data_IF_674485095455
#
_entry.id   IF_674485095455
#
_cell.length_a   1.000
_cell.length_b   1.000
_cell.length_c   1.000
_cell.angle_alpha   90.00
_cell.angle_beta   90.00
_cell.angle_gamma   90.00
#
_symmetry.space_group_name_H-M   'P 1'
#
loop_
_entity.id
_entity.type
_entity.pdbx_description
1 polymer ?
#
# COMPACT_ATOMS: atom_id res chain seq x y z
N UNK A 1 38.05 -47.49 44.14
CA UNK A 1 36.73 -46.42 44.13
C UNK A 1 36.57 -47.32 42.60
N UNK A 2 36.24 -48.54 42.34
CA UNK A 2 36.12 -49.10 41.20
C UNK A 2 34.14 -48.98 41.99
N UNK A 3 33.17 -48.70 41.39
CA UNK A 3 31.54 -49.05 41.84
C UNK A 3 31.21 -48.02 42.62
N UNK A 4 31.63 -46.98 42.73
CA UNK A 4 31.25 -45.00 43.50
C UNK A 4 30.41 -44.75 42.43
N UNK A 5 30.68 -44.77 41.22
CA UNK A 5 30.20 -43.33 40.01
C UNK A 5 29.07 -44.32 39.32
N UNK A 6 28.24 -43.29 39.16
CA UNK A 6 27.46 -43.81 37.75
C UNK A 6 27.91 -43.27 36.45
N UNK A 7 28.47 -43.65 36.16
CA UNK A 7 29.73 -43.94 34.87
C UNK A 7 30.97 -43.59 35.08
N UNK A 8 31.50 -43.32 33.89
CA UNK A 8 33.08 -43.04 33.94
C UNK A 8 33.52 -41.71 33.66
N UNK A 9 32.58 -40.88 32.87
CA UNK A 9 32.90 -39.61 32.18
C UNK A 9 32.20 -38.24 33.20
N UNK A 10 33.40 -37.44 33.49
CA UNK A 10 33.16 -36.04 34.37
C UNK A 10 31.52 -35.60 33.41
N UNK A 11 30.99 -34.83 34.29
CA UNK A 11 29.90 -33.69 33.51
C UNK A 11 30.00 -32.40 33.78
N UNK A 12 29.10 -31.69 33.13
CA UNK A 12 29.34 -29.98 33.48
C UNK A 12 28.33 -29.65 34.10
N UNK A 13 28.58 -28.92 35.29
CA UNK A 13 27.06 -28.38 36.25
C UNK A 13 27.81 -26.97 36.37
N UNK A 14 26.81 -25.85 35.86
CA UNK A 14 26.97 -24.61 36.71
C UNK A 14 28.10 -24.16 35.74
N UNK A 15 29.04 -24.58 34.66
CA UNK A 15 30.36 -24.00 34.42
C UNK A 15 31.22 -24.94 35.08
N UNK A 16 31.55 -25.94 35.78
CA UNK A 16 32.55 -26.58 36.87
C UNK A 16 32.17 -28.19 36.70
N UNK A 17 33.32 -28.72 36.05
CA UNK A 17 33.76 -30.05 36.24
C UNK A 17 33.39 -30.77 37.13
N UNK A 18 32.43 -31.86 37.11
CA UNK A 18 31.84 -32.89 38.34
C UNK A 18 31.41 -34.07 38.14
N UNK A 19 31.84 -34.88 38.74
CA UNK A 19 31.77 -36.21 38.89
C UNK A 19 30.57 -37.19 39.35
N UNK A 20 30.08 -37.31 38.73
CA UNK A 20 28.69 -38.45 38.88
C UNK A 20 28.67 -39.43 40.33
N UNK A 21 28.55 -39.29 41.40
CA UNK A 21 28.80 -40.35 42.43
C UNK A 21 26.92 -40.51 43.28
N UNK A 22 27.38 -41.53 43.34
CA UNK A 22 26.37 -42.59 43.59
C UNK A 22 25.75 -42.01 45.83
N UNK A 23 24.49 -41.53 45.64
CA UNK A 23 24.60 -40.87 47.17
C UNK A 23 24.92 -41.91 48.07
N UNK A 24 24.84 -43.53 48.16
CA UNK A 24 25.30 -43.97 48.86
C UNK A 24 26.73 -44.14 49.71
N UNK A 25 27.52 -43.59 48.16
CA UNK A 25 28.73 -43.54 48.39
C UNK A 25 30.22 -42.15 48.95
N UNK A 26 28.81 -41.07 48.95
CA UNK A 26 29.09 -39.51 49.49
C UNK A 26 30.61 -39.64 49.88
N UNK A 27 30.51 -40.04 51.23
CA UNK A 27 31.73 -39.68 52.33
C UNK A 27 33.06 -40.69 51.50
N UNK A 28 33.20 -41.50 50.42
CA UNK A 28 34.49 -41.60 50.31
C UNK A 28 34.90 -40.84 49.47
N UNK A 29 34.70 -40.09 48.95
CA UNK A 29 35.04 -38.26 48.02
C UNK A 29 34.48 -37.23 48.24
N UNK A 30 35.85 -36.87 49.50
CA UNK A 30 36.02 -35.45 49.52
C UNK A 30 35.65 -34.64 48.45
N UNK A 31 34.39 -33.73 48.82
CA UNK A 31 34.41 -32.60 47.94
C UNK A 31 33.03 -32.05 47.93
N UNK A 32 32.45 -30.83 47.27
CA UNK A 32 31.28 -30.33 47.02
C UNK A 32 30.43 -30.41 46.24
N UNK A 33 29.39 -30.80 47.05
CA UNK A 33 28.11 -31.54 46.21
C UNK A 33 27.75 -29.84 45.34
N UNK A 34 27.83 -29.93 43.97
CA UNK A 34 26.63 -29.16 43.29
C UNK A 34 25.54 -29.36 42.92
N UNK A 35 25.17 -30.53 42.63
CA UNK A 35 23.69 -30.85 42.20
C UNK A 35 23.11 -32.25 43.01
N UNK A 36 22.07 -32.52 42.89
CA UNK A 36 21.34 -33.73 42.94
C UNK A 36 20.61 -34.28 42.08
N UNK A 37 20.51 -35.18 41.57
CA UNK A 37 19.32 -35.86 40.50
C UNK A 37 18.49 -36.03 41.38
N UNK A 38 16.89 -35.78 40.54
CA UNK A 38 15.98 -35.57 40.59
C UNK A 38 15.11 -36.65 41.57
N UNK A 39 16.02 -37.73 41.69
CA UNK A 39 15.62 -39.10 42.20
C UNK A 39 16.49 -39.07 43.61
N UNK A 40 17.13 -38.42 43.62
CA UNK A 40 17.91 -38.49 44.99
C UNK A 40 19.32 -39.32 44.81
N UNK A 41 19.42 -40.38 43.65
CA UNK A 41 20.28 -41.59 43.63
C UNK A 41 21.76 -40.85 43.43
N UNK A 42 21.95 -39.61 43.04
CA UNK A 42 22.96 -39.56 42.17
C UNK A 42 23.86 -37.87 42.58
N UNK A 43 24.82 -37.60 43.53
CA UNK A 43 25.25 -36.74 43.62
C UNK A 43 26.18 -36.16 42.65
N UNK A 44 26.33 -34.73 42.14
CA UNK A 44 26.95 -34.30 41.45
C UNK A 44 28.25 -33.76 42.10
N UNK A 45 29.45 -34.43 42.31
CA UNK A 45 30.33 -33.68 43.23
C UNK A 45 31.90 -33.32 42.30
N UNK A 46 32.25 -31.82 42.95
CA UNK A 46 33.67 -31.65 42.56
C UNK A 46 34.31 -32.27 43.79
N UNK A 47 35.35 -33.19 43.65
CA UNK A 47 36.57 -33.30 44.40
C UNK A 47 36.84 -32.39 44.74
N UNK A 48 37.72 -32.64 46.27
CA UNK A 48 38.33 -31.46 46.90
C UNK A 48 39.49 -31.11 45.49
N UNK A 49 40.38 -31.98 45.43
CA UNK A 49 42.12 -31.44 44.17
C UNK A 49 41.25 -31.19 43.35
N UNK A 50 40.48 -30.56 42.98
CA UNK A 50 39.63 -30.40 41.18
C UNK A 50 39.09 -29.02 41.79
N UNK A 51 38.73 -28.72 42.64
CA UNK A 51 38.23 -27.39 42.80
C UNK A 51 38.97 -26.07 42.71
N UNK A 52 40.01 -26.11 43.14
CA UNK A 52 41.33 -24.71 42.58
C UNK A 52 41.26 -24.57 40.89
N UNK A 53 41.19 -25.78 40.43
CA UNK A 53 41.33 -26.16 38.67
C UNK A 53 40.28 -25.54 38.33
N UNK A 54 38.86 -25.86 38.80
CA UNK A 54 37.65 -25.60 38.35
C UNK A 54 37.15 -23.79 38.36
N UNK A 55 38.01 -23.17 39.62
CA UNK A 55 37.79 -21.98 40.01
C UNK A 55 38.40 -21.59 39.12
N UNK A 56 39.78 -21.97 38.40
CA UNK A 56 40.64 -21.10 37.50
C UNK A 56 39.83 -21.17 36.42
N UNK A 57 39.19 -22.07 35.69
CA UNK A 57 38.68 -22.23 34.32
C UNK A 57 37.43 -21.48 34.61
N UNK A 58 36.55 -21.16 35.66
CA UNK A 58 35.12 -20.92 35.87
C UNK A 58 36.34 -18.82 35.40
N UNK A 59 37.16 -18.75 36.29
CA UNK A 59 37.56 -17.21 36.44
C UNK A 59 38.43 -16.77 34.89
N UNK A 60 38.36 -17.74 34.15
CA UNK A 60 39.33 -17.78 32.72
C UNK A 60 38.35 -17.45 31.80
N UNK A 61 37.15 -18.06 32.06
CA UNK A 61 35.99 -17.94 31.20
C UNK A 61 35.44 -16.56 31.42
N UNK A 62 35.16 -16.07 32.71
CA UNK A 62 34.40 -14.83 32.82
C UNK A 62 35.94 -13.62 32.41
N UNK A 63 36.80 -13.91 32.63
CA UNK A 63 37.84 -12.63 31.74
C UNK A 63 37.66 -12.85 30.37
N UNK A 64 37.95 -14.19 29.71
CA UNK A 64 37.30 -14.35 28.18
C UNK A 64 36.25 -13.58 27.93
N UNK A 65 34.91 -13.69 28.76
CA UNK A 65 33.97 -13.03 28.55
C UNK A 65 33.48 -11.58 28.47
N UNK A 66 34.60 -10.85 29.73
CA UNK A 66 34.62 -9.41 29.99
C UNK A 66 35.99 -8.68 28.75
N UNK A 67 36.27 -9.42 28.49
CA UNK A 67 37.52 -9.22 27.15
C UNK A 67 36.35 -9.18 25.85
N UNK A 68 36.02 -10.02 25.55
CA UNK A 68 35.08 -9.70 24.47
C UNK A 68 34.06 -8.83 24.53
N UNK A 69 33.05 -8.54 25.78
CA UNK A 69 32.40 -7.47 26.00
C UNK A 69 33.48 -5.94 25.64
N UNK A 70 34.48 -6.09 26.04
CA UNK A 70 35.58 -4.80 26.21
C UNK A 70 35.64 -4.92 24.17
N UNK A 71 36.25 -5.46 23.73
CA UNK A 71 36.40 -5.09 22.20
C UNK A 71 35.39 -5.00 21.51
N UNK A 72 33.69 -5.66 21.66
CA UNK A 72 32.39 -5.41 21.26
C UNK A 72 32.53 -3.96 21.66
N UNK A 73 32.56 -3.29 22.71
CA UNK A 73 32.38 -2.06 22.68
C UNK A 73 32.98 -1.07 22.23
N UNK A 74 34.58 -1.46 21.91
CA UNK A 74 35.10 -0.61 21.43
C UNK A 74 35.07 -0.50 19.85
N UNK A 75 35.14 -1.27 19.22
CA UNK A 75 33.97 -1.68 17.77
C UNK A 75 32.79 -1.03 17.51
N UNK A 76 31.75 -1.04 18.80
CA UNK A 76 30.98 -0.56 18.59
C UNK A 76 30.36 1.09 18.55
N UNK A 77 31.85 1.68 19.43
CA UNK A 77 32.58 2.99 19.61
C UNK A 77 32.93 3.37 18.05
N UNK A 78 33.61 2.20 17.71
CA UNK A 78 33.96 2.76 16.33
C UNK A 78 33.03 3.29 15.10
N UNK A 79 32.20 2.35 15.14
CA UNK A 79 30.88 2.40 13.93
C UNK A 79 29.69 3.23 14.56
N UNK A 80 29.98 3.88 16.13
CA UNK A 80 29.15 4.87 16.13
C UNK A 80 29.17 6.41 16.37
N UNK A 81 30.92 6.26 15.33
CA UNK A 81 31.64 7.33 15.67
C UNK A 81 31.27 8.14 13.47
N UNK A 82 30.36 6.61 13.07
CA UNK A 82 30.31 7.06 11.28
C UNK A 82 28.65 7.13 11.26
N UNK A 83 27.59 7.36 12.73
CA UNK A 83 26.94 7.50 12.51
C UNK A 83 25.83 7.96 11.77
N UNK A 84 25.97 9.00 11.16
CA UNK A 84 25.77 10.12 10.40
C UNK A 84 25.81 9.54 8.51
N UNK A 85 27.41 8.69 8.57
CA UNK A 85 27.27 8.54 7.29
C UNK A 85 26.73 7.32 6.63
N UNK A 86 26.60 6.76 8.26
CA UNK A 86 25.39 5.22 8.05
C UNK A 86 24.07 5.47 8.19
N UNK A 87 23.42 6.78 8.70
CA UNK A 87 22.32 7.50 8.28
C UNK A 87 22.13 7.74 6.66
N UNK A 88 23.18 8.33 6.31
CA UNK A 88 23.31 9.29 4.91
C UNK A 88 22.80 8.03 3.95
N UNK A 89 23.97 7.09 3.87
CA UNK A 89 24.08 5.88 3.20
C UNK A 89 22.47 5.21 3.27
N UNK A 90 21.80 4.85 4.08
CA UNK A 90 20.58 4.33 4.37
C UNK A 90 19.89 4.88 3.86
N UNK A 91 19.81 6.68 3.86
CA UNK A 91 18.69 6.96 3.21
C UNK A 91 19.06 7.37 1.87
N UNK A 92 20.50 6.94 1.21
CA UNK A 92 20.45 7.68 -0.38
C UNK A 92 20.20 6.54 -1.12
N UNK A 93 20.99 5.25 -0.42
CA UNK A 93 20.06 3.46 -0.75
C UNK A 93 18.83 3.33 -1.06
N UNK A 94 18.05 3.82 0.27
CA UNK A 94 16.37 3.98 -0.04
C UNK A 94 15.94 4.53 -1.23
N UNK A 95 16.72 5.70 -1.47
CA UNK A 95 15.82 6.42 -2.42
C UNK A 95 15.95 5.98 -3.67
N UNK A 96 17.57 5.00 -3.57
CA UNK A 96 18.03 4.21 -5.28
C UNK A 96 17.20 3.16 -5.45
N UNK A 97 16.73 2.51 -4.12
CA UNK A 97 16.26 0.93 -4.27
C UNK A 97 14.31 1.67 -4.55
N UNK A 98 13.75 2.69 -3.68
CA UNK A 98 12.59 3.61 -4.30
C UNK A 98 12.58 3.43 -5.76
N UNK A 99 13.46 3.97 -6.31
CA UNK A 99 13.79 4.61 -8.23
C UNK A 99 13.63 3.23 -8.75
N UNK A 100 14.43 2.49 -8.12
CA UNK A 100 14.52 1.14 -9.11
C UNK A 100 13.51 0.30 -9.46
N UNK A 101 12.31 0.28 -8.12
CA UNK A 101 11.66 -0.59 -8.20
C UNK A 101 10.42 0.01 -8.64
N UNK A 102 10.30 1.12 -8.83
CA UNK A 102 9.46 2.14 -9.92
C UNK A 102 9.61 1.53 -11.44
N UNK A 103 10.97 1.91 -11.68
CA UNK A 103 11.34 1.68 -13.37
C UNK A 103 11.32 -0.03 -13.40
N UNK A 104 11.46 -1.12 -12.68
CA UNK A 104 11.13 -2.48 -12.70
C UNK A 104 9.46 -2.87 -12.91
N UNK A 105 8.71 -2.02 -12.26
CA UNK A 105 7.43 -1.90 -12.32
C UNK A 105 6.97 -1.63 -13.54
N UNK A 106 7.81 -0.47 -13.98
CA UNK A 106 7.13 0.46 -15.26
C UNK A 106 7.60 -0.71 -16.27
N UNK A 107 8.92 -0.90 -16.40
CA UNK A 107 9.03 -2.32 -16.86
C UNK A 107 8.02 -3.35 -17.34
N UNK A 108 7.39 -3.75 -16.26
CA UNK A 108 6.68 -5.53 -15.91
C UNK A 108 5.59 -4.96 -16.33
N UNK A 109 5.07 -4.09 -16.63
CA UNK A 109 3.19 -3.11 -16.81
C UNK A 109 3.33 -2.56 -18.13
N UNK A 110 4.44 -2.35 -18.72
CA UNK A 110 4.61 -1.37 -20.01
C UNK A 110 4.24 -0.38 -19.99
N UNK A 111 4.66 0.21 -18.61
CA UNK A 111 4.13 1.94 -18.14
C UNK A 111 4.81 2.77 -18.72
N UNK A 112 4.18 4.32 -18.85
CA UNK A 112 4.85 5.42 -19.20
C UNK A 112 4.65 6.65 -18.60
N UNK A 113 5.48 7.36 -19.14
CA UNK A 113 5.59 8.61 -17.97
C UNK A 113 4.46 9.38 -19.01
N UNK A 114 3.56 10.18 -18.08
CA UNK A 114 2.49 10.42 -18.83
C UNK A 114 2.85 12.15 -18.63
N UNK A 115 2.17 13.00 -19.42
CA UNK A 115 2.60 14.23 -19.77
C UNK A 115 1.84 14.89 -18.67
N UNK A 116 1.85 16.15 -17.97
CA UNK A 116 0.99 17.03 -16.98
C UNK A 116 0.31 17.91 -18.37
N UNK A 117 -1.10 17.76 -18.02
CA UNK A 117 -2.01 18.26 -19.03
C UNK A 117 -3.16 18.07 -18.11
N UNK A 118 -4.81 18.18 -19.56
CA UNK A 118 -6.13 17.82 -19.14
C UNK A 118 -6.05 16.35 -19.13
N UNK A 119 -7.10 15.97 -18.39
CA UNK A 119 -7.31 14.69 -18.22
C UNK A 119 -6.91 14.10 -19.41
N UNK A 120 -6.94 12.81 -20.27
CA UNK A 120 -6.88 12.06 -21.37
C UNK A 120 -6.01 10.76 -20.93
N UNK A 121 -6.36 10.24 -21.24
CA UNK A 121 -5.97 8.61 -20.83
C UNK A 121 -6.59 8.10 -22.38
N UNK A 122 -4.97 7.05 -23.28
CA UNK A 122 -5.31 6.69 -23.77
C UNK A 122 -4.44 5.46 -23.43
N UNK A 123 -4.94 4.15 -23.99
CA UNK A 123 -4.88 2.34 -23.87
C UNK A 123 -4.53 2.19 -22.39
N UNK A 124 -5.30 2.95 -21.22
CA UNK A 124 -5.05 2.88 -19.78
C UNK A 124 -5.53 1.37 -19.51
N UNK A 125 -4.86 0.94 -18.78
CA UNK A 125 -5.16 -0.32 -17.98
C UNK A 125 -5.19 -0.41 -16.41
N UNK A 126 -6.27 -0.89 -16.13
CA UNK A 126 -5.84 -1.19 -14.55
C UNK A 126 -5.16 -1.55 -13.58
N UNK A 127 -4.09 -1.35 -12.86
CA UNK A 127 -2.75 -2.02 -12.63
C UNK A 127 -2.99 -3.34 -11.71
N UNK A 128 -3.96 -3.54 -10.75
CA UNK A 128 -4.30 -4.89 -10.41
C UNK A 128 -4.21 -6.01 -11.70
N UNK A 129 -5.55 -5.75 -12.99
CA UNK A 129 -5.53 -6.49 -13.56
C UNK A 129 -5.10 -6.42 -14.77
N UNK A 130 -3.53 -5.58 -14.71
CA UNK A 130 -2.31 -6.28 -15.53
C UNK A 130 -3.15 -6.48 -17.15
N UNK A 131 -2.63 -7.21 -17.74
CA UNK A 131 -3.05 -7.70 -19.30
C UNK A 131 -4.63 -8.19 -19.26
N UNK A 132 -5.70 -8.71 -18.31
CA UNK A 132 -6.43 -8.98 -18.44
C UNK A 132 -7.77 -7.75 -18.31
N UNK A 133 -6.84 -6.65 -18.06
CA UNK A 133 -7.74 -5.29 -17.97
C UNK A 133 -7.64 -5.15 -19.46
N UNK A 134 -9.65 -4.79 -19.67
CA UNK A 134 -9.82 -4.16 -21.47
C UNK A 134 -8.90 -3.03 -21.37
N UNK A 135 -8.30 -1.88 -21.88
CA UNK A 135 -7.54 -0.68 -22.51
C UNK A 135 -8.79 0.01 -22.39
N UNK A 136 -8.56 1.48 -21.42
CA UNK A 136 -9.74 2.34 -21.32
C UNK A 136 -8.54 3.49 -22.28
N UNK A 137 -10.03 4.18 -22.83
CA UNK A 137 -9.60 5.51 -23.62
C UNK A 137 -10.12 6.25 -23.03
N UNK A 138 -9.84 7.52 -22.51
CA UNK A 138 -11.22 8.06 -21.81
C UNK A 138 -10.66 9.63 -21.90
N UNK A 139 -11.45 10.67 -22.27
CA UNK A 139 -10.77 12.18 -22.01
C UNK A 139 -12.06 13.30 -21.69
N UNK A 140 -11.29 14.13 -21.05
CA UNK A 140 -11.80 15.26 -20.67
C UNK A 140 -12.16 16.24 -21.74
N UNK A 141 -13.45 16.92 -22.40
CA UNK A 141 -13.35 17.91 -23.26
C UNK A 141 -12.92 19.25 -22.24
N UNK A 142 -12.22 20.18 -23.31
CA UNK A 142 -11.39 21.17 -22.66
C UNK A 142 -11.42 22.33 -21.64
N UNK A 143 -13.39 22.25 -21.32
CA UNK A 143 -14.10 22.73 -21.42
C UNK A 143 -14.97 22.87 -20.10
N UNK A 144 -14.78 21.08 -19.85
CA UNK A 144 -15.35 20.17 -19.06
C UNK A 144 -14.67 19.99 -18.03
N UNK A 145 -15.30 19.86 -16.77
CA UNK A 145 -15.00 19.76 -15.23
C UNK A 145 -15.96 18.25 -14.73
N UNK A 146 -16.92 17.91 -15.41
CA UNK A 146 -17.63 17.15 -14.96
C UNK A 146 -17.77 15.69 -16.31
N UNK A 147 -17.37 14.65 -16.02
CA UNK A 147 -17.49 13.51 -16.87
C UNK A 147 -18.92 13.03 -16.21
N UNK A 148 -19.86 12.32 -16.88
CA UNK A 148 -20.67 11.10 -16.64
C UNK A 148 -20.45 10.01 -17.36
N UNK A 149 -20.35 9.01 -17.30
CA UNK A 149 -20.18 7.67 -17.03
C UNK A 149 -21.66 6.82 -17.23
N UNK A 150 -22.22 6.60 -18.52
CA UNK A 150 -23.61 5.66 -18.81
C UNK A 150 -22.88 4.25 -19.10
N UNK A 151 -24.02 3.40 -18.82
CA UNK A 151 -23.64 2.07 -19.02
C UNK A 151 -24.07 1.21 -18.05
N UNK A 152 -24.38 -0.29 -18.69
CA UNK A 152 -24.90 -1.13 -17.81
C UNK A 152 -23.96 -1.67 -16.97
N UNK A 153 -24.32 -2.07 -15.59
CA UNK A 153 -23.05 -2.40 -14.32
C UNK A 153 -22.34 -2.86 -14.48
N UNK A 154 -22.46 -4.43 -15.50
CA UNK A 154 -21.17 -5.46 -16.12
C UNK A 154 -20.45 -4.71 -17.06
N UNK A 155 -20.35 -3.41 -17.43
CA UNK A 155 -19.62 -3.02 -18.21
C UNK A 155 -18.41 -2.29 -17.63
N UNK A 156 -18.39 -2.76 -16.00
CA UNK A 156 -17.12 -1.94 -15.44
C UNK A 156 -16.89 -0.61 -15.31
N UNK A 157 -17.59 0.00 -15.10
CA UNK A 157 -17.88 1.71 -14.73
C UNK A 157 -17.21 2.06 -13.46
N UNK A 158 -17.52 0.88 -12.32
CA UNK A 158 -16.18 1.29 -11.26
C UNK A 158 -14.73 0.53 -11.58
N UNK A 159 -14.39 0.13 -12.25
CA UNK A 159 -13.18 0.00 -12.33
C UNK A 159 -12.35 0.80 -13.42
N UNK A 160 -13.31 1.35 -14.16
CA UNK A 160 -12.78 2.77 -15.06
C UNK A 160 -12.91 3.99 -13.85
N UNK A 161 -13.69 4.09 -13.20
CA UNK A 161 -13.58 5.25 -12.08
C UNK A 161 -11.69 4.68 -11.16
N UNK A 162 -11.98 3.85 -10.58
CA UNK A 162 -10.43 3.18 -9.81
C UNK A 162 -9.30 3.08 -10.87
N UNK A 163 -10.04 2.98 -11.78
CA UNK A 163 -8.44 2.81 -12.75
C UNK A 163 -7.87 4.30 -12.91
N UNK A 164 -9.00 5.21 -13.17
CA UNK A 164 -8.37 6.77 -13.27
C UNK A 164 -8.28 7.48 -11.85
N UNK A 165 -8.60 7.00 -11.31
CA UNK A 165 -8.09 7.93 -9.78
C UNK A 165 -6.51 6.79 -9.18
N UNK A 166 -6.18 5.87 -9.33
CA UNK A 166 -5.19 4.54 -9.28
C UNK A 166 -4.33 5.50 -9.97
N UNK A 167 -4.39 5.82 -11.51
CA UNK A 167 -3.46 6.04 -12.33
C UNK A 167 -2.95 7.89 -12.00
N UNK A 168 -3.72 8.92 -11.63
CA UNK A 168 -3.76 10.17 -10.89
C UNK A 168 -2.35 10.02 -9.57
N UNK A 169 -3.28 9.11 -8.79
CA UNK A 169 -2.04 8.94 -7.63
C UNK A 169 -0.90 7.95 -7.83
N UNK A 170 -0.71 7.30 -8.98
CA UNK A 170 0.53 6.84 -9.37
C UNK A 170 1.47 7.55 -10.25
N UNK A 171 1.09 8.45 -10.71
CA UNK A 171 1.47 10.05 -11.62
C UNK A 171 2.18 10.85 -10.60
N UNK A 172 1.57 11.09 -9.65
CA UNK A 172 1.87 12.04 -8.60
C UNK A 172 2.55 11.18 -7.72
N UNK A 173 2.66 10.56 -7.34
CA UNK A 173 3.72 9.48 -6.78
C UNK A 173 5.14 9.09 -7.33
N UNK A 174 5.21 9.55 -8.42
CA UNK A 174 6.46 9.40 -8.97
C UNK A 174 6.83 7.44 -10.50
N UNK A 175 5.37 7.22 -10.09
CA UNK A 175 5.61 6.26 -10.87
C UNK A 175 5.35 6.20 -12.28
N UNK A 176 5.40 5.27 -13.38
CA UNK A 176 5.08 5.26 -14.87
C UNK A 176 3.67 4.79 -14.61
N UNK A 177 2.40 5.43 -15.53
CA UNK A 177 1.18 4.68 -15.46
C UNK A 177 1.31 3.64 -16.50
N UNK A 178 0.59 2.65 -16.46
CA UNK A 178 -0.08 1.34 -17.50
C UNK A 178 -1.00 2.39 -18.54
N UNK A 179 -0.53 2.98 -19.35
CA UNK A 179 -1.21 3.83 -20.07
C UNK A 179 -0.31 4.08 -21.49
N UNK A 180 -0.49 4.46 -22.76
CA UNK A 180 0.34 4.96 -23.88
C UNK A 180 1.16 6.16 -23.38
N UNK A 181 2.19 6.26 -24.10
CA UNK A 181 3.05 7.62 -23.31
C UNK A 181 2.38 8.91 -23.87
N UNK A 182 1.52 9.21 -25.13
CA UNK A 182 0.86 10.26 -25.27
C UNK A 182 -0.84 10.67 -24.16
N UNK A 183 -0.59 9.73 -23.60
CA UNK A 183 -1.25 10.25 -22.12
C UNK A 183 -1.39 11.36 -21.56
N UNK A 184 -2.30 12.39 -21.00
CA UNK A 184 -2.17 13.61 -20.15
C UNK A 184 -2.52 12.92 -18.73
N UNK A 185 -2.08 13.74 -17.63
CA UNK A 185 -3.14 13.76 -16.07
C UNK A 185 -2.33 14.79 -15.75
N UNK A 186 -3.85 15.58 -15.38
CA UNK A 186 -3.71 16.54 -14.32
C UNK A 186 -3.01 16.27 -13.00
N UNK A 187 -2.91 17.25 -11.99
CA UNK A 187 -2.13 17.24 -10.68
C UNK A 187 -3.23 17.65 -9.74
N UNK A 188 -3.60 17.14 -9.18
CA UNK A 188 -5.08 17.31 -8.02
C UNK A 188 -4.22 17.16 -6.58
N UNK A 189 -4.72 18.08 -5.80
CA UNK A 189 -4.04 18.27 -4.73
C UNK A 189 -5.56 17.23 -3.53
N UNK A 190 -6.58 16.69 -4.09
CA UNK A 190 -6.87 15.70 -3.35
C UNK A 190 -7.57 14.95 -4.17
N UNK A 191 -7.96 13.78 -3.79
CA UNK A 191 -8.48 13.00 -4.40
C UNK A 191 -9.53 12.44 -4.32
N UNK A 192 -10.63 12.33 -4.28
CA UNK A 192 -12.12 11.93 -3.51
C UNK A 192 -12.49 10.85 -3.94
N UNK A 193 -13.39 10.00 -3.68
CA UNK A 193 -13.85 8.83 -3.91
C UNK A 193 -15.15 8.39 -2.74
N UNK A 194 -16.18 8.18 -3.50
CA UNK A 194 -17.30 7.89 -3.11
C UNK A 194 -17.47 6.18 -4.03
N UNK A 195 -17.10 5.60 -3.83
CA UNK A 195 -16.95 3.98 -4.42
C UNK A 195 -17.58 2.60 -3.55
N UNK A 196 -18.55 2.57 -3.12
CA UNK A 196 -19.02 0.95 -2.67
C UNK A 196 -19.17 -0.04 -3.41
N UNK A 197 -19.14 -0.80 -2.63
CA UNK A 197 -19.66 -2.75 -3.18
C UNK A 197 -21.29 -2.94 -2.31
N UNK A 198 -22.10 -2.39 -3.21
CA UNK A 198 -23.92 -2.55 -2.64
C UNK A 198 -23.99 -3.96 -2.07
N UNK A 199 -22.90 -4.97 -2.23
CA UNK A 199 -23.48 -6.25 -1.73
C UNK A 199 -23.78 -6.45 -0.01
N UNK A 200 -24.34 -5.49 0.72
CA UNK A 200 -25.03 -6.46 1.77
C UNK A 200 -26.61 -5.72 1.83
N UNK A 201 -26.95 -7.48 1.83
CA UNK A 201 -28.35 -7.37 1.78
C UNK A 201 -29.42 -7.09 3.23
N UNK A 202 -28.25 -6.85 4.11
CA UNK A 202 -28.76 -6.38 5.82
C UNK A 202 -28.83 -5.16 6.07
N UNK A 203 -28.61 -4.21 5.08
CA UNK A 203 -28.25 -2.88 5.58
C UNK A 203 -28.69 -1.69 4.61
N UNK A 204 -30.14 -1.94 4.12
CA UNK A 204 -30.19 -0.65 2.80
C UNK A 204 -30.63 0.91 3.33
N UNK A 205 -30.85 1.37 4.54
CA UNK A 205 -31.10 2.55 5.37
C UNK A 205 -29.53 2.69 5.55
N UNK A 206 -28.79 1.89 6.28
CA UNK A 206 -27.25 2.73 7.09
C UNK A 206 -26.42 2.81 5.49
N UNK A 207 -26.49 2.34 3.79
CA UNK A 207 -25.73 2.57 3.35
C UNK A 207 -26.06 4.10 2.60
N UNK A 208 -27.56 4.25 2.29
CA UNK A 208 -27.65 5.86 1.48
C UNK A 208 -27.30 6.89 2.46
N UNK A 209 -27.38 6.66 4.19
CA UNK A 209 -27.48 7.83 4.95
C UNK A 209 -25.51 7.95 4.64
N UNK A 210 -24.95 7.05 5.05
CA UNK A 210 -23.39 6.74 5.04
C UNK A 210 -22.60 7.27 3.62
N UNK A 211 -23.41 7.08 1.99
CA UNK A 211 -23.01 7.58 1.14
C UNK A 211 -23.17 9.02 1.36
N UNK A 212 -24.62 9.71 1.52
CA UNK A 212 -24.99 11.38 1.74
C UNK A 212 -23.95 11.53 2.44
N UNK A 213 -23.61 11.27 3.95
CA UNK A 213 -22.49 11.72 4.95
C UNK A 213 -20.93 11.77 4.43
N UNK A 214 -20.80 10.58 3.76
CA UNK A 214 -19.19 10.54 2.82
C UNK A 214 -19.68 12.10 1.43
N UNK A 215 -20.41 12.24 0.99
CA UNK A 215 -20.82 12.94 -0.19
C UNK A 215 -20.15 14.25 0.45
N UNK A 216 -21.64 14.54 1.49
CA UNK A 216 -20.93 16.02 2.05
C UNK A 216 -19.52 15.98 2.59
N UNK A 217 -19.25 15.35 3.12
CA UNK A 217 -17.49 15.63 3.69
C UNK A 217 -16.83 15.84 1.91
N UNK A 218 -16.57 15.30 1.16
CA UNK A 218 -16.01 15.47 -0.50
C UNK A 218 -16.78 16.47 -0.29
N UNK A 219 -17.88 17.31 -0.75
CA UNK A 219 -18.65 18.37 -0.73
C UNK A 219 -17.72 19.61 -0.29
N UNK A 220 -17.74 19.24 1.07
CA UNK A 220 -16.74 20.51 2.27
C UNK A 220 -15.32 20.50 1.98
N UNK A 221 -14.37 19.71 1.62
CA UNK A 221 -12.94 19.67 1.08
C UNK A 221 -12.84 19.34 -0.35
N UNK A 222 -13.51 19.09 -0.94
CA UNK A 222 -12.72 19.62 -2.62
C UNK A 222 -12.74 20.82 -3.07
N UNK A 223 -11.70 21.09 -3.38
CA UNK A 223 -11.27 22.62 -4.12
C UNK A 223 -11.03 22.86 -6.06
N UNK A 224 -11.17 23.49 -6.38
CA UNK A 224 -10.93 23.57 -7.61
C UNK A 224 -9.37 22.54 -8.86
N UNK A 225 -8.83 22.43 -7.21
CA UNK A 225 -7.44 20.78 -7.84
C UNK A 225 -8.15 20.03 -7.28
N UNK A 226 -9.35 19.55 -6.99
CA UNK A 226 -9.56 18.47 -6.72
C UNK A 226 -10.06 17.41 -8.12
N UNK A 227 -9.80 15.77 -7.84
CA UNK A 227 -10.62 15.05 -8.08
C UNK A 227 -11.68 13.95 -7.28
N UNK A 228 -12.69 14.23 -7.63
CA UNK A 228 -13.97 13.39 -7.24
C UNK A 228 -14.73 12.26 -7.84
N UNK A 229 -14.82 11.33 -7.55
CA UNK A 229 -15.03 10.02 -7.93
C UNK A 229 -16.28 9.28 -7.42
N UNK A 230 -17.19 9.28 -8.03
CA UNK A 230 -18.64 8.98 -7.74
C UNK A 230 -19.01 7.69 -8.47
N UNK A 231 -19.37 6.24 -7.46
CA UNK A 231 -19.82 5.49 -8.54
C UNK A 231 -21.67 5.36 -8.24
N UNK A 232 -22.12 5.32 -9.22
CA UNK A 232 -23.55 5.02 -8.57
C UNK A 232 -24.47 6.34 -8.91
N UNK A 233 -23.69 7.54 -9.01
CA UNK A 233 -24.75 8.70 -8.53
C UNK A 233 -26.33 9.25 -9.02
N UNK A 234 -27.03 8.71 -7.81
CA UNK A 234 -28.40 9.18 -7.50
C UNK A 234 -28.94 7.72 -7.05
N UNK A 235 -28.45 6.61 -6.56
CA UNK A 235 -28.49 5.44 -6.30
C UNK A 235 -29.32 5.43 -4.51
N UNK A 236 -30.40 4.63 -4.60
CA UNK A 236 -30.79 4.53 -3.03
C UNK A 236 -31.75 4.88 -2.63
N UNK A 237 -32.48 5.71 -3.38
CA UNK A 237 -33.54 6.36 -3.09
C UNK A 237 -34.58 6.39 -3.96
N UNK A 238 -35.76 7.42 -3.45
CA UNK A 238 -36.27 7.65 -5.01
C UNK A 238 -35.77 8.09 -5.93
N UNK A 239 -36.23 7.86 -7.17
CA UNK A 239 -35.37 8.24 -8.52
C UNK A 239 -35.70 9.76 -9.20
N UNK A 240 -36.63 10.21 -8.76
CA UNK A 240 -36.67 12.02 -8.91
C UNK A 240 -36.14 12.64 -7.88
N UNK A 241 -35.94 12.11 -6.83
CA UNK A 241 -34.94 12.46 -5.43
C UNK A 241 -33.79 12.25 -5.50
N UNK A 242 -33.22 11.13 -6.10
CA UNK A 242 -31.92 11.05 -6.84
C UNK A 242 -31.14 11.64 -7.50
N UNK A 243 -32.04 11.96 -8.59
CA UNK A 243 -32.17 12.27 -9.77
C UNK A 243 -32.06 14.25 -9.61
N UNK A 244 -32.58 15.03 -8.60
CA UNK A 244 -32.58 16.13 -8.03
C UNK A 244 -31.10 16.31 -7.26
N UNK A 245 -31.05 15.52 -6.55
CA UNK A 245 -30.09 15.83 -5.85
C UNK A 245 -28.77 15.93 -6.06
N UNK A 246 -28.66 14.60 -7.08
CA UNK A 246 -27.33 14.45 -8.26
C UNK A 246 -27.33 15.19 -8.84
N UNK A 247 -28.51 16.61 -9.26
CA UNK A 247 -28.06 17.50 -10.57
C UNK A 247 -27.22 18.62 -9.44
N UNK A 248 -28.04 19.00 -8.30
CA UNK A 248 -28.03 20.04 -7.36
C UNK A 248 -26.26 19.88 -7.04
N UNK A 249 -25.69 18.63 -6.66
CA UNK A 249 -24.49 18.26 -6.32
C UNK A 249 -23.58 18.41 -7.45
N UNK A 250 -24.09 17.54 -8.41
CA UNK A 250 -22.95 17.90 -9.95
C UNK A 250 -22.74 19.54 -10.07
N UNK A 251 -23.84 20.31 -10.29
CA UNK A 251 -23.79 22.23 -10.42
C UNK A 251 -22.90 22.65 -9.48
N UNK A 252 -23.08 22.06 -8.15
CA UNK A 252 -22.21 22.86 -7.03
C UNK A 252 -20.98 22.51 -7.04
N UNK A 253 -20.45 21.34 -7.61
CA UNK A 253 -19.23 21.03 -8.08
C UNK A 253 -18.60 21.93 -9.31
N UNK A 254 -19.18 21.99 -10.21
CA UNK A 254 -18.98 22.64 -11.58
C UNK A 254 -18.55 23.77 -10.88
N UNK A 255 -19.56 25.05 -9.79
CA UNK A 255 -19.55 26.27 -9.65
C UNK A 255 -18.16 26.07 -8.95
N UNK A 256 -17.82 25.57 -8.34
CA UNK A 256 -16.48 25.20 -7.46
C UNK A 256 -15.36 24.61 -8.41
N UNK A 257 -15.55 24.61 -9.81
CA UNK A 257 -14.10 24.29 -10.37
C UNK A 257 -13.86 22.79 -10.68
N UNK A 258 -14.21 22.15 -9.28
CA UNK A 258 -13.93 20.77 -9.17
C UNK A 258 -14.31 19.38 -10.36
N UNK A 259 -12.68 18.93 -10.59
CA UNK A 259 -13.56 17.97 -11.77
C UNK A 259 -13.53 16.74 -10.93
N UNK A 260 -14.87 15.96 -11.57
CA UNK A 260 -15.72 15.06 -11.38
C UNK A 260 -15.76 14.21 -12.37
N UNK A 261 -15.92 12.56 -12.13
CA UNK A 261 -16.08 11.70 -12.99
C UNK A 261 -16.97 11.16 -12.28
N UNK A 262 -18.45 10.92 -12.17
CA UNK A 262 -19.32 10.10 -11.62
C UNK A 262 -20.01 8.87 -13.01
N UNK A 263 -20.24 8.27 -12.49
CA UNK A 263 -20.87 7.03 -13.28
C UNK A 263 -22.55 7.08 -12.65
N UNK A 264 -23.62 6.48 -13.62
CA UNK A 264 -25.03 6.21 -13.30
C UNK A 264 -25.66 5.36 -13.97
N UNK A 265 -26.37 4.76 -13.89
CA UNK A 265 -27.58 4.40 -14.53
C UNK A 265 -29.02 4.58 -14.65
N UNK A 266 -29.27 6.38 -14.32
CA UNK A 266 -30.73 7.00 -14.57
C UNK A 266 -30.36 7.72 -15.93
N UNK A 267 -31.23 7.78 -16.67
CA UNK A 267 -31.42 8.19 -17.81
C UNK A 267 -31.67 10.04 -18.49
N UNK A 268 -32.07 10.59 -17.00
CA UNK A 268 -32.19 11.62 -16.78
C UNK A 268 -31.00 12.26 -16.11
N UNK A 269 -29.74 11.66 -15.83
CA UNK A 269 -28.54 12.27 -16.11
C UNK A 269 -27.73 11.70 -17.29
N UNK A 270 -28.16 11.02 -17.72
CA UNK A 270 -27.27 10.98 -19.22
C UNK A 270 -28.25 12.31 -20.22
N UNK A 271 -29.11 12.67 -20.07
CA UNK A 271 -29.90 13.65 -20.65
C UNK A 271 -29.13 15.40 -19.76
N UNK A 272 -28.70 15.35 -18.82
CA UNK A 272 -28.50 16.16 -18.07
C UNK A 272 -26.61 16.66 -19.25
N UNK A 273 -25.49 15.51 -19.29
CA UNK A 273 -25.09 15.21 -19.52
C UNK A 273 -24.81 15.78 -21.25
N UNK A 274 -25.61 15.57 -21.74
CA UNK A 274 -26.05 15.98 -23.53
C UNK A 274 -26.42 17.17 -23.82
N UNK A 275 -27.09 18.15 -22.72
CA UNK A 275 -27.66 19.35 -22.64
C UNK A 275 -26.62 20.18 -22.23
N UNK A 276 -25.66 19.71 -20.76
CA UNK A 276 -25.24 20.84 -19.88
C UNK A 276 -23.61 21.28 -20.46
N UNK A 277 -23.65 22.33 -19.83
CA UNK A 277 -22.03 22.80 -20.68
C UNK A 277 -21.12 22.95 -19.60
N UNK A 278 -20.07 22.33 -19.75
CA UNK A 278 -18.83 22.13 -18.97
C UNK A 278 -18.77 20.51 -18.67
N UNK A 279 -20.01 19.83 -18.56
CA UNK A 279 -20.24 18.27 -18.97
C UNK A 279 -19.66 17.62 -19.95
N UNK A 280 -18.69 16.34 -19.75
CA UNK A 280 -18.46 15.64 -20.73
C UNK A 280 -19.46 14.02 -20.67
N UNK A 281 -20.41 13.46 -21.83
CA UNK A 281 -20.72 12.20 -21.40
C UNK A 281 -19.65 11.28 -22.11
N UNK A 282 -19.36 9.80 -21.30
CA UNK A 282 -18.77 8.51 -21.69
C UNK A 282 -19.73 7.69 -22.00
N UNK A 283 -19.86 6.57 -22.81
CA UNK A 283 -20.47 6.17 -22.97
C UNK A 283 -19.42 4.54 -23.20
N UNK A 284 -20.19 3.14 -21.96
CA UNK A 284 -19.40 2.08 -22.18
C UNK A 284 -20.00 1.46 -22.82
N UNK A 285 -19.40 0.94 -24.31
CA UNK A 285 -20.08 0.19 -25.19
C UNK A 285 -19.54 -1.07 -25.23
N UNK A 286 -20.71 -2.48 -25.40
CA UNK A 286 -20.50 -3.79 -25.11
C UNK A 286 -20.70 -4.31 -26.65
N UNK A 287 -19.37 -4.53 -26.66
CA UNK A 287 -19.01 -5.92 -27.60
C UNK A 287 -19.51 -6.79 -27.58
N UNK A 288 -20.60 -6.97 -28.58
CA UNK A 288 -21.24 -7.81 -28.95
C UNK A 288 -20.52 -9.80 -29.34
N UNK A 289 -19.66 -9.59 -29.79
CA UNK A 289 -18.73 -10.88 -30.36
C UNK A 289 -18.07 -11.03 -29.54
N UNK A 290 -16.52 -10.29 -28.80
CA UNK A 290 -16.20 -10.40 -27.95
C UNK A 290 -16.57 -10.44 -26.23
N UNK A 291 -17.93 -10.23 -25.93
CA UNK A 291 -18.64 -9.62 -24.75
C UNK A 291 -17.52 -8.74 -24.00
N UNK A 292 -16.85 -7.98 -24.05
CA UNK A 292 -15.89 -7.48 -23.46
C UNK A 292 -16.19 -5.95 -23.88
N UNK A 293 -15.90 -5.32 -22.62
CA UNK A 293 -16.72 -3.86 -22.59
C UNK A 293 -15.66 -2.61 -23.64
N UNK A 294 -15.94 -1.58 -24.12
CA UNK A 294 -15.16 -1.06 -24.67
C UNK A 294 -15.72 0.75 -24.09
N UNK A 295 -14.37 0.87 -24.11
CA UNK A 295 -14.72 2.59 -24.04
C UNK A 295 -14.55 3.55 -24.86
N UNK A 296 -15.46 4.54 -25.05
CA UNK A 296 -15.39 5.72 -25.92
C UNK A 296 -16.18 6.74 -25.56
N UNK A 297 -15.31 7.52 -25.41
CA UNK A 297 -15.84 9.01 -25.26
C UNK A 297 -17.13 9.56 -26.33
N UNK A 298 -18.28 9.86 -25.96
CA UNK A 298 -18.86 10.16 -26.91
C UNK A 298 -19.05 11.68 -27.98
N UNK A 299 -18.36 12.06 -27.15
CA UNK A 299 -18.03 13.51 -27.53
C UNK A 299 -16.88 13.88 -27.26
N UNK A 300 -16.08 13.81 -28.56
CA UNK A 300 -14.83 14.50 -28.64
C UNK A 300 -13.46 13.83 -28.88
N UNK A 301 -13.56 12.31 -29.15
CA UNK A 301 -12.77 11.57 -30.00
C UNK A 301 -12.48 11.52 -31.47
N UNK A 302 -12.24 12.73 -31.65
CA UNK A 302 -11.17 13.09 -32.93
C UNK A 302 -9.53 12.78 -33.00
N UNK A 303 -9.47 11.43 -33.35
CA UNK A 303 -7.88 11.67 -33.48
C UNK A 303 -7.28 12.39 -34.37
N UNK A 304 -7.18 13.57 -33.70
CA UNK A 304 -6.03 14.58 -34.20
C UNK A 304 -5.22 15.04 -33.11
N UNK A 305 -3.71 15.09 -33.79
CA UNK A 305 -2.70 15.55 -32.71
C UNK A 305 -2.89 17.00 -32.54
N UNK A 306 -3.09 17.56 -31.78
CA UNK A 306 -3.34 19.34 -31.57
C UNK A 306 -1.98 19.33 -30.23
N UNK A 307 -1.33 19.83 -31.31
CA UNK A 307 -0.50 21.29 -31.45
C UNK A 307 -0.77 22.33 -30.83
N UNK A 308 -0.78 22.63 -29.73
CA UNK A 308 -0.84 24.14 -29.01
C UNK A 308 -1.50 24.86 -29.27
N UNK A 309 -2.49 25.68 -28.74
CA UNK A 309 -2.60 27.38 -27.93
C UNK A 309 -3.36 27.31 -27.27
N UNK A 310 -2.88 27.83 -25.99
CA UNK A 310 -3.57 28.76 -24.85
C UNK A 310 -2.83 28.05 -23.36
N UNK A 311 -2.22 28.95 -23.17
CA UNK A 311 -1.60 28.38 -21.68
C UNK A 311 -2.40 28.66 -20.37
N UNK A 312 -3.78 28.52 -20.72
CA UNK A 312 -4.98 29.00 -19.66
C UNK A 312 -6.09 28.36 -19.90
N UNK A 313 -5.79 27.06 -18.72
CA UNK A 313 -7.01 26.27 -18.59
C UNK A 313 -6.46 24.63 -17.68
N UNK A 314 -6.67 24.95 -17.12
CA UNK A 314 -6.74 23.36 -16.26
C UNK A 314 -4.96 23.14 -15.76
N UNK A 315 -4.65 23.97 -15.44
CA UNK A 315 -3.27 23.83 -14.50
C UNK A 315 -3.67 24.18 -12.89
N UNK A 316 -3.70 23.85 -11.96
CA UNK A 316 -4.42 23.99 -10.72
C UNK A 316 -3.06 25.37 -10.48
N UNK A 317 -3.92 26.31 -9.81
CA UNK A 317 -2.65 27.36 -10.37
C UNK A 317 -1.85 27.11 -8.72
N UNK A 318 -0.78 26.80 -9.66
CA UNK A 318 0.18 27.00 -7.95
C UNK A 318 0.48 28.21 -7.21
N UNK A 319 0.68 28.17 -5.80
CA UNK A 319 0.68 29.81 -4.90
C UNK A 319 1.74 30.36 -5.56
#
# INVERSE_FOLDING_TARGET
MRGCFNGAVPTQRGGRTVVPLKASHRARVPGVVHEMSASGATLYVEPLRDVEANNAVVAARDRYAAEVRRVLRELTGEVALKRLDLERAVAVTARFDCVQARARYARAHAGAAAQVGPLALHRARHPELGDAAVPLDLAMTPDARIMIITGPNTGGKTVCLKTVGLLCLMNQAGLEIPAAPDSTLPIYRGIYADIGDEQSITASLSTFSAHVENLAAIMNAATDCSLVLIDELGTGTDPEEGIALSRAMLDRFRDAGVTVIATTHHGALKAYAYTETGVTNASMEFDGHTLRPTFRSSKGFRGRAMRSTSPGAIACRTP
#
